data_IF_251627611141
#
_entry.id   IF_251627611141
#
_cell.length_a   1.000
_cell.length_b   1.000
_cell.length_c   1.000
_cell.angle_alpha   90.00
_cell.angle_beta   90.00
_cell.angle_gamma   90.00
#
_symmetry.space_group_name_H-M   'P 1'
#
loop_
_entity.id
_entity.type
_entity.pdbx_description
1 polymer ?
#
# COMPACT_ATOMS: atom_id res chain seq x y z
N UNK A 1 -10.56 59.50 49.38
CA UNK A 1 -11.85 58.70 48.34
C UNK A 1 -10.74 57.27 47.70
N UNK A 2 -9.55 57.17 47.97
CA UNK A 2 -8.49 56.02 46.91
C UNK A 2 -8.96 54.83 47.45
N UNK A 3 -9.52 54.25 48.79
CA UNK A 3 -9.74 53.15 48.95
C UNK A 3 -10.84 52.23 48.16
N UNK A 4 -11.73 52.89 47.99
CA UNK A 4 -13.11 52.38 47.91
C UNK A 4 -12.76 51.84 46.42
N UNK A 5 -12.29 52.07 45.15
CA UNK A 5 -11.34 51.80 44.16
C UNK A 5 -10.79 50.95 43.85
N UNK A 6 -10.04 50.59 44.57
CA UNK A 6 -8.76 49.71 44.95
C UNK A 6 -9.36 48.48 45.24
N UNK A 7 -10.23 48.20 46.02
CA UNK A 7 -10.99 46.95 47.01
C UNK A 7 -12.17 46.75 45.97
N UNK A 8 -12.37 47.42 44.86
CA UNK A 8 -13.48 46.82 43.71
C UNK A 8 -12.60 46.17 43.13
N UNK A 9 -11.68 46.53 42.26
CA UNK A 9 -10.37 46.24 41.67
C UNK A 9 -9.64 44.75 42.24
N UNK A 10 -9.59 44.60 43.42
CA UNK A 10 -8.94 43.54 44.11
C UNK A 10 -10.16 42.80 44.10
N UNK A 11 -11.31 42.94 44.39
CA UNK A 11 -12.87 41.86 44.36
C UNK A 11 -12.71 41.66 42.80
N UNK A 12 -12.76 42.09 41.69
CA UNK A 12 -13.00 41.86 40.74
C UNK A 12 -11.77 40.92 40.12
N UNK A 13 -10.94 41.08 40.40
CA UNK A 13 -9.41 40.31 39.73
C UNK A 13 -9.75 38.88 40.74
N UNK A 14 -9.99 38.54 42.28
CA UNK A 14 -10.27 37.48 42.85
C UNK A 14 -11.33 36.48 42.13
N UNK A 15 -12.79 37.45 41.68
CA UNK A 15 -13.84 36.86 41.14
C UNK A 15 -13.48 35.99 39.63
N UNK A 16 -12.61 37.03 39.14
CA UNK A 16 -12.40 36.73 37.76
C UNK A 16 -11.07 35.58 38.20
N UNK A 17 -10.34 35.34 38.73
CA UNK A 17 -9.55 34.09 39.09
C UNK A 17 -9.61 33.02 39.48
N UNK A 18 -10.99 33.10 40.48
CA UNK A 18 -11.99 31.81 40.87
C UNK A 18 -13.25 31.33 40.05
N UNK A 19 -13.57 32.16 38.58
CA UNK A 19 -14.12 31.71 37.18
C UNK A 19 -12.69 31.11 36.78
N UNK A 20 -11.81 32.22 36.14
CA UNK A 20 -10.78 31.61 35.13
C UNK A 20 -9.96 30.34 35.90
N UNK A 21 -9.49 30.54 36.90
CA UNK A 21 -8.85 29.18 37.31
C UNK A 21 -9.76 27.64 37.26
N UNK A 22 -10.70 27.53 37.51
CA UNK A 22 -11.38 26.36 37.58
C UNK A 22 -11.60 26.09 35.61
N UNK A 23 -12.13 26.75 35.04
CA UNK A 23 -11.91 26.82 33.26
C UNK A 23 -10.93 26.36 32.92
N UNK A 24 -9.53 26.71 33.36
CA UNK A 24 -8.10 26.66 32.91
C UNK A 24 -7.98 25.17 33.37
N UNK A 25 -8.23 24.87 34.32
CA UNK A 25 -8.30 23.43 34.78
C UNK A 25 -8.87 22.43 34.64
N UNK A 26 -10.49 22.94 34.27
CA UNK A 26 -11.05 21.85 33.09
C UNK A 26 -10.25 21.76 31.81
N UNK A 27 -10.42 22.86 30.87
CA UNK A 27 -9.32 22.81 29.73
C UNK A 27 -7.96 22.06 29.73
N UNK A 28 -6.93 22.10 30.18
CA UNK A 28 -5.64 21.16 31.36
C UNK A 28 -5.86 20.18 31.71
N UNK A 29 -7.59 19.71 32.06
CA UNK A 29 -7.65 18.55 32.21
C UNK A 29 -7.35 17.96 34.07
N UNK A 30 -6.50 18.77 34.83
CA UNK A 30 -6.50 18.71 36.10
C UNK A 30 -7.64 18.44 37.01
N UNK A 31 -8.68 18.76 36.82
CA UNK A 31 -10.09 18.11 37.31
C UNK A 31 -10.85 16.81 36.73
N UNK A 32 -10.59 17.06 35.80
CA UNK A 32 -11.65 16.29 34.58
C UNK A 32 -11.07 14.92 33.81
N UNK A 33 -9.43 14.60 34.67
CA UNK A 33 -8.84 13.37 33.90
C UNK A 33 -9.53 12.21 34.91
N UNK A 34 -9.91 12.02 36.16
CA UNK A 34 -10.28 10.92 36.91
C UNK A 34 -11.58 10.58 36.36
N UNK A 35 -12.67 11.52 36.63
CA UNK A 35 -13.94 11.42 35.90
C UNK A 35 -14.71 11.30 34.62
N UNK A 36 -14.00 11.38 33.54
CA UNK A 36 -14.15 11.33 32.47
C UNK A 36 -13.01 10.34 31.47
N UNK A 37 -12.92 9.21 31.37
CA UNK A 37 -11.88 8.38 30.66
C UNK A 37 -12.85 8.33 29.29
N UNK A 38 -11.61 8.33 28.34
CA UNK A 38 -12.25 7.60 26.94
C UNK A 38 -12.31 6.02 27.07
N UNK A 39 -13.73 5.83 27.06
CA UNK A 39 -14.27 4.72 27.24
C UNK A 39 -14.27 3.85 26.02
N UNK A 40 -15.14 4.66 25.03
CA UNK A 40 -15.36 4.14 23.75
C UNK A 40 -14.30 4.28 22.56
N UNK A 41 -14.09 3.99 22.19
CA UNK A 41 -13.59 3.88 20.65
C UNK A 41 -14.69 3.37 19.59
N UNK A 42 -14.76 4.26 19.45
CA UNK A 42 -16.03 3.83 17.67
C UNK A 42 -15.27 4.38 16.68
N UNK A 43 -15.03 3.11 15.64
CA UNK A 43 -14.05 2.61 14.83
C UNK A 43 -15.35 2.63 13.26
N UNK A 44 -15.44 3.88 12.43
CA UNK A 44 -16.06 3.61 11.07
C UNK A 44 -14.79 3.11 10.23
N UNK A 45 -14.42 2.43 10.01
CA UNK A 45 -13.64 1.41 8.89
C UNK A 45 -14.61 0.32 7.89
N UNK A 46 -14.02 0.08 7.03
CA UNK A 46 -13.89 -1.37 6.23
C UNK A 46 -13.13 -2.35 6.65
N UNK A 47 -12.94 -2.64 7.71
CA UNK A 47 -12.10 -3.89 8.32
C UNK A 47 -11.28 -4.74 7.29
N UNK A 48 -10.62 -4.61 6.38
CA UNK A 48 -10.14 -5.59 5.43
C UNK A 48 -8.77 -6.02 6.02
N UNK A 49 -7.58 -5.22 6.03
CA UNK A 49 -6.27 -5.56 6.58
C UNK A 49 -5.67 -4.75 7.70
N UNK A 50 -6.71 -3.93 8.52
CA UNK A 50 -6.40 -3.59 10.07
C UNK A 50 -7.20 -4.47 11.09
N UNK A 51 -6.51 -5.09 11.69
CA UNK A 51 -7.49 -6.24 12.98
C UNK A 51 -7.98 -4.73 14.05
N UNK A 52 -8.99 -5.03 14.86
CA UNK A 52 -9.32 -4.09 15.99
C UNK A 52 -8.03 -4.40 17.43
N UNK A 53 -7.20 -5.21 17.29
CA UNK A 53 -6.00 -5.40 17.79
C UNK A 53 -4.97 -4.42 17.95
N UNK A 54 -4.70 -4.56 16.82
CA UNK A 54 -3.70 -3.62 16.08
C UNK A 54 -4.09 -1.81 15.79
N UNK A 55 -4.93 -1.65 15.76
CA UNK A 55 -5.69 -0.27 16.08
C UNK A 55 -5.76 0.08 17.48
N UNK A 56 -5.92 -0.98 18.11
CA UNK A 56 -6.34 -0.55 19.61
C UNK A 56 -5.05 -0.69 20.20
N UNK A 57 -3.76 -1.38 20.21
CA UNK A 57 -2.75 -1.46 20.08
C UNK A 57 -1.86 0.11 19.98
N UNK A 58 -2.37 0.66 18.93
CA UNK A 58 -1.80 1.43 18.74
C UNK A 58 -2.48 3.15 19.03
N UNK A 59 -3.68 3.23 19.70
CA UNK A 59 -4.12 4.38 20.11
C UNK A 59 -3.97 3.73 21.83
N UNK A 60 -4.28 3.10 22.46
CA UNK A 60 -3.82 3.11 24.05
C UNK A 60 -2.80 3.57 24.56
N UNK A 61 -1.62 3.90 24.13
CA UNK A 61 -0.74 4.97 24.68
C UNK A 61 -0.98 6.16 24.42
N UNK A 62 -1.58 6.40 23.54
CA UNK A 62 -1.99 7.89 23.14
C UNK A 62 -3.41 8.50 24.13
N UNK A 63 -4.26 7.57 24.75
CA UNK A 63 -5.50 8.23 25.36
C UNK A 63 -5.22 9.04 26.90
N UNK A 64 -3.90 8.88 27.02
CA UNK A 64 -3.61 10.30 28.43
C UNK A 64 -4.56 9.54 29.55
N UNK A 65 -5.06 10.16 30.31
CA UNK A 65 -5.76 10.34 31.46
C UNK A 65 -6.51 10.63 31.72
N UNK A 66 -7.82 10.71 30.38
CA UNK A 66 -9.03 11.04 30.12
C UNK A 66 -9.72 11.75 28.94
N UNK A 67 -10.69 11.98 28.56
CA UNK A 67 -11.56 12.28 27.59
C UNK A 67 -11.07 13.67 27.11
N UNK A 68 -10.54 14.85 27.65
CA UNK A 68 -10.50 16.04 27.62
C UNK A 68 -8.96 15.96 27.09
N UNK A 69 -8.29 15.55 28.04
CA UNK A 69 -6.55 15.24 27.77
C UNK A 69 -5.52 14.12 26.61
N UNK A 70 -6.77 13.54 26.25
CA UNK A 70 -6.48 12.68 24.93
C UNK A 70 -6.33 13.71 24.06
N UNK A 71 -5.19 13.61 22.90
CA UNK A 71 -3.85 14.87 22.10
C UNK A 71 -4.61 13.88 21.06
N UNK A 72 -5.17 14.51 20.03
CA UNK A 72 -5.62 13.63 18.70
C UNK A 72 -4.83 13.74 17.90
N UNK A 73 -4.09 14.69 17.65
CA UNK A 73 -3.18 14.84 16.62
C UNK A 73 -1.86 13.34 16.90
N UNK A 74 -1.55 13.15 18.52
CA UNK A 74 -0.76 11.63 18.62
C UNK A 74 -1.33 10.80 18.28
N UNK A 75 -2.66 10.52 18.57
CA UNK A 75 -3.51 9.02 17.87
C UNK A 75 -3.64 9.24 16.62
N UNK A 76 -3.84 10.62 15.76
CA UNK A 76 -4.06 10.25 14.33
C UNK A 76 -2.60 10.62 14.00
N UNK A 77 -1.49 10.53 14.19
CA UNK A 77 -0.01 10.16 13.75
C UNK A 77 0.32 8.86 14.51
N UNK A 78 -0.24 8.33 15.13
CA UNK A 78 -0.09 6.92 15.69
C UNK A 78 -0.62 6.24 15.18
N UNK A 79 -1.97 5.88 14.74
CA UNK A 79 -2.95 5.39 13.65
C UNK A 79 -2.58 5.07 12.22
N UNK A 80 -2.00 6.55 11.82
CA UNK A 80 -1.14 6.91 10.72
C UNK A 80 -0.19 5.96 10.22
N UNK A 81 0.36 5.81 11.43
CA UNK A 81 1.77 4.88 11.00
C UNK A 81 1.61 3.42 10.96
N UNK A 82 -0.18 3.04 10.74
CA UNK A 82 0.08 1.82 10.70
C UNK A 82 0.64 1.57 9.10
N UNK A 83 0.62 0.74 8.31
CA UNK A 83 1.52 0.33 7.20
C UNK A 83 0.04 0.33 5.95
N UNK A 84 -0.97 0.24 6.42
CA UNK A 84 -2.27 -0.32 5.75
C UNK A 84 -3.55 1.37 5.63
N UNK A 85 -2.89 2.44 6.82
CA UNK A 85 -3.16 3.31 6.40
C UNK A 85 -2.76 4.26 5.92
N UNK A 86 -4.18 4.71 4.88
CA UNK A 86 -3.64 5.99 3.65
C UNK A 86 -4.13 7.15 4.46
N UNK A 87 -5.13 6.94 5.08
CA UNK A 87 -5.29 8.53 5.67
C UNK A 87 -6.25 8.29 7.21
N UNK A 88 -6.30 8.89 8.49
CA UNK A 88 -7.20 8.92 9.34
C UNK A 88 -7.85 10.39 9.86
N UNK A 89 -9.45 9.87 10.16
CA UNK A 89 -10.04 10.99 10.91
C UNK A 89 -10.07 11.04 12.43
N UNK A 90 -9.63 11.51 13.18
CA UNK A 90 -10.14 11.50 14.52
C UNK A 90 -11.02 12.78 15.19
N UNK A 91 -12.01 12.45 15.73
CA UNK A 91 -13.00 13.28 16.32
C UNK A 91 -13.13 12.75 17.55
N UNK A 92 -13.58 14.05 18.45
CA UNK A 92 -14.15 14.03 19.76
C UNK A 92 -15.53 13.58 19.61
N UNK A 93 -16.20 12.74 20.15
CA UNK A 93 -17.84 12.83 20.80
C UNK A 93 -18.40 12.69 22.22
N UNK A 94 -18.74 13.85 22.28
CA UNK A 94 -18.77 13.57 23.55
C UNK A 94 -19.94 13.08 24.08
N UNK A 95 -20.29 12.06 24.80
CA UNK A 95 -19.24 12.74 26.64
C UNK A 95 -17.96 11.72 26.52
N UNK A 96 -17.66 10.92 26.05
CA UNK A 96 -16.43 9.78 26.08
C UNK A 96 -16.62 9.14 25.13
N UNK A 97 -16.56 9.29 24.01
CA UNK A 97 -16.57 8.38 22.55
C UNK A 97 -15.27 9.44 21.52
N UNK A 98 -14.41 8.47 21.36
CA UNK A 98 -13.74 8.82 20.01
C UNK A 98 -14.24 8.00 18.76
N UNK A 99 -14.27 9.39 18.32
CA UNK A 99 -14.73 8.71 16.43
C UNK A 99 -13.40 8.45 15.80
N UNK A 100 -13.49 7.63 15.06
CA UNK A 100 -11.98 7.78 14.31
C UNK A 100 -12.42 6.77 12.82
N UNK A 101 -12.53 7.06 11.73
CA UNK A 101 -12.16 6.94 10.45
C UNK A 101 -11.64 6.35 9.72
N UNK A 102 -10.71 5.21 9.37
CA UNK A 102 -9.83 5.01 8.61
C UNK A 102 -10.13 4.52 7.18
N UNK A 103 -8.94 5.13 6.85
CA UNK A 103 -8.73 5.29 5.16
C UNK A 103 -7.88 4.19 4.60
N UNK A 104 -8.09 3.02 4.47
CA UNK A 104 -7.06 1.82 3.66
C UNK A 104 -6.63 2.06 2.69
N UNK A 105 -5.13 1.78 2.66
CA UNK A 105 -4.62 1.61 1.41
C UNK A 105 -5.20 0.85 0.11
N UNK A 106 -5.57 1.52 -1.02
CA UNK A 106 -5.45 0.41 -2.03
C UNK A 106 -4.77 -0.23 -2.68
N UNK A 107 -4.49 -1.66 -2.70
CA UNK A 107 -3.27 -2.31 -3.54
C UNK A 107 -3.18 -2.07 -5.04
N UNK A 108 -2.63 -1.91 -5.47
CA UNK A 108 -2.42 -1.79 -7.12
C UNK A 108 -1.66 -2.75 -7.35
N UNK A 109 -0.63 -3.34 -7.29
CA UNK A 109 0.30 -3.95 -7.83
C UNK A 109 1.52 -4.18 -6.57
N UNK A 110 1.49 -5.40 -6.37
CA UNK A 110 3.79 -5.79 -6.17
C UNK A 110 4.41 -4.95 -6.87
N UNK A 111 5.55 -4.89 -5.64
CA UNK A 111 6.72 -3.84 -5.83
C UNK A 111 8.02 -4.63 -5.50
N UNK A 112 8.83 -5.27 -6.43
CA UNK A 112 10.27 -6.08 -5.69
C UNK A 112 9.86 -7.11 -4.82
N UNK A 113 8.53 -7.71 -4.68
CA UNK A 113 8.63 -8.86 -3.98
C UNK A 113 7.81 -8.63 -3.07
N UNK A 114 8.47 -7.98 -2.08
CA UNK A 114 7.90 -7.89 -0.47
C UNK A 114 7.07 -6.15 -0.45
N UNK A 115 7.08 -5.14 -0.98
CA UNK A 115 6.43 -4.29 -1.03
C UNK A 115 4.69 -4.21 -2.08
N UNK A 116 3.76 -3.10 -1.84
CA UNK A 116 2.92 -2.95 -2.62
C UNK A 116 3.19 -1.35 -3.10
N UNK A 117 2.84 -1.22 -4.26
CA UNK A 117 2.35 -0.04 -4.49
C UNK A 117 0.58 -0.31 -4.50
N UNK A 118 0.30 1.48 -4.12
CA UNK A 118 -0.95 1.99 -3.53
C UNK A 118 -1.72 2.61 -4.73
N UNK A 119 -2.86 2.55 -5.14
CA UNK A 119 -3.45 3.15 -6.31
C UNK A 119 -3.17 5.28 -6.31
N UNK A 120 -2.68 5.18 -5.41
CA UNK A 120 -2.14 6.80 -5.35
C UNK A 120 -0.61 6.96 -5.57
N UNK A 121 -0.32 5.69 -5.97
CA UNK A 121 1.33 5.65 -6.32
C UNK A 121 2.67 5.42 -5.34
N UNK A 122 1.96 5.05 -4.18
CA UNK A 122 2.90 4.73 -3.03
C UNK A 122 3.14 3.43 -2.77
N UNK A 123 4.80 3.53 -2.31
CA UNK A 123 5.13 2.05 -1.95
C UNK A 123 5.02 1.97 -0.62
N UNK A 124 4.74 0.73 -0.30
CA UNK A 124 4.42 0.51 1.31
C UNK A 124 4.68 -1.27 1.32
N UNK A 125 5.11 -1.22 2.48
CA UNK A 125 5.66 -2.46 2.87
C UNK A 125 4.59 -2.70 4.45
N UNK A 126 3.53 -4.20 4.19
CA UNK A 126 2.33 -4.60 4.85
C UNK A 126 2.91 -6.08 4.88
N UNK A 127 2.23 -6.48 5.98
CA UNK A 127 2.60 -7.80 6.48
C UNK A 127 0.96 -8.69 5.01
N UNK A 128 1.53 -9.86 4.99
CA UNK A 128 0.97 -10.33 3.68
C UNK A 128 1.00 -9.84 2.44
N UNK A 129 1.65 -8.92 1.84
CA UNK A 129 1.84 -8.05 0.76
C UNK A 129 2.61 -8.87 -0.52
N UNK A 130 3.26 -10.14 0.05
CA UNK A 130 3.95 -11.24 -0.81
C UNK A 130 2.72 -11.94 -1.09
N UNK A 131 1.94 -12.68 -0.69
CA UNK A 131 0.86 -13.73 -0.61
C UNK A 131 -0.23 -12.86 -1.10
N UNK A 132 -0.63 -11.37 -1.51
CA UNK A 132 -1.67 -10.88 -2.10
C UNK A 132 -1.97 -11.63 -3.70
N UNK A 133 -2.97 -12.04 -4.14
CA UNK A 133 -3.31 -12.82 -5.11
C UNK A 133 -3.87 -12.06 -6.03
N UNK A 134 -3.93 -11.76 -7.63
CA UNK A 134 -4.58 -10.70 -8.22
C UNK A 134 -3.77 -9.52 -8.61
N UNK A 135 -2.98 -9.59 -7.89
CA UNK A 135 -2.15 -8.33 -8.12
C UNK A 135 -0.93 -8.25 -9.35
N UNK A 136 -1.21 -7.56 -10.11
CA UNK A 136 0.99 -7.36 -11.06
C UNK A 136 1.46 -7.46 -10.54
N UNK A 137 2.72 -7.72 -10.53
CA UNK A 137 3.92 -7.95 -10.07
C UNK A 137 4.91 -6.99 -10.87
N UNK A 138 5.21 -5.92 -10.40
CA UNK A 138 5.69 -4.65 -11.08
C UNK A 138 7.54 -4.93 -10.55
N UNK A 139 8.52 -4.73 -11.27
CA UNK A 139 10.16 -4.68 -10.36
C UNK A 139 11.00 -3.72 -10.83
N UNK A 140 11.80 -2.86 -10.18
CA UNK A 140 12.86 -2.22 -10.94
C UNK A 140 13.34 -1.46 -9.78
N UNK A 141 14.38 -0.45 -9.88
CA UNK A 141 14.94 0.67 -8.99
C UNK A 141 13.94 1.27 -8.74
N UNK A 142 13.38 1.91 -7.26
CA UNK A 142 12.39 2.13 -6.84
C UNK A 142 12.89 4.41 -7.23
N UNK A 143 14.22 4.57 -7.75
CA UNK A 143 14.11 5.47 -8.05
C UNK A 143 13.75 5.67 -9.67
N UNK A 144 13.17 5.02 -10.32
CA UNK A 144 12.21 4.61 -11.73
C UNK A 144 11.43 3.79 -11.42
N UNK A 145 10.39 3.92 -10.06
CA UNK A 145 8.98 3.26 -10.06
C UNK A 145 8.01 3.92 -11.17
N UNK A 146 7.95 5.40 -11.18
CA UNK A 146 7.09 6.26 -11.41
C UNK A 146 7.07 5.67 -13.44
N UNK A 147 8.63 5.66 -14.07
CA UNK A 147 8.86 4.57 -15.39
C UNK A 147 8.20 3.52 -15.25
N UNK A 148 8.56 2.55 -14.07
CA UNK A 148 7.81 0.95 -14.37
C UNK A 148 6.73 1.11 -14.63
N UNK A 149 5.38 1.47 -13.41
CA UNK A 149 4.21 2.02 -13.61
C UNK A 149 3.64 2.81 -15.19
N UNK A 150 4.32 3.58 -15.76
CA UNK A 150 3.85 4.27 -16.60
C UNK A 150 3.84 3.11 -18.34
N UNK A 151 5.07 2.23 -18.25
CA UNK A 151 5.43 1.50 -18.53
C UNK A 151 4.27 0.06 -18.65
N UNK A 152 3.78 -0.25 -17.85
CA UNK A 152 3.13 -1.18 -17.19
C UNK A 152 1.26 -0.99 -17.90
N UNK A 153 1.44 0.24 -17.93
CA UNK A 153 0.38 0.83 -18.36
C UNK A 153 0.30 0.89 -20.02
N UNK A 154 1.51 1.09 -20.11
CA UNK A 154 1.81 1.22 -22.00
C UNK A 154 1.42 -0.72 -22.53
N UNK A 155 2.12 -1.57 -21.61
CA UNK A 155 2.07 -2.54 -22.24
C UNK A 155 0.84 -3.11 -21.97
N UNK A 156 -0.33 -2.80 -20.67
CA UNK A 156 -1.70 -3.33 -21.05
C UNK A 156 -2.09 -2.73 -22.00
N UNK A 157 -2.57 -1.54 -22.51
CA UNK A 157 -2.86 -1.06 -23.32
C UNK A 157 -2.34 -1.80 -25.03
N UNK A 158 -1.01 -1.70 -24.84
CA UNK A 158 -0.50 -2.72 -26.50
C UNK A 158 -0.83 -4.22 -26.24
N UNK A 159 -1.07 -4.88 -25.34
CA UNK A 159 -1.45 -6.18 -25.59
C UNK A 159 -3.21 -6.36 -25.20
N UNK A 160 -3.73 -5.52 -25.01
CA UNK A 160 -5.38 -5.16 -25.19
C UNK A 160 -6.13 -6.47 -25.96
N UNK A 161 -7.20 -6.81 -25.81
CA UNK A 161 -7.60 -7.98 -26.70
C UNK A 161 -6.48 -9.19 -27.13
N UNK A 162 -5.69 -9.53 -26.31
CA UNK A 162 -5.05 -10.58 -26.88
C UNK A 162 -5.01 -11.61 -25.59
N UNK A 163 -6.12 -12.66 -25.63
CA UNK A 163 -6.69 -13.67 -24.37
C UNK A 163 -5.18 -14.01 -23.67
N UNK A 164 -4.05 -14.42 -24.65
CA UNK A 164 -2.84 -15.20 -24.41
C UNK A 164 -1.49 -14.59 -23.92
N UNK A 165 -2.06 -13.30 -23.74
CA UNK A 165 -0.83 -12.24 -23.70
C UNK A 165 -1.21 -10.95 -22.85
N UNK A 166 -2.33 -11.46 -21.94
CA UNK A 166 -2.64 -11.05 -20.46
C UNK A 166 -1.43 -10.03 -19.97
N UNK A 167 -1.25 -9.23 -19.64
CA UNK A 167 0.00 -8.46 -19.22
C UNK A 167 -0.18 -9.06 -17.22
N UNK A 168 0.91 -9.68 -16.54
CA UNK A 168 0.39 -9.92 -15.39
C UNK A 168 2.12 -9.23 -14.93
N UNK A 169 2.70 -8.36 -15.26
CA UNK A 169 4.01 -8.56 -14.68
C UNK A 169 4.79 -7.45 -15.69
N UNK A 170 5.97 -6.31 -15.08
CA UNK A 170 6.97 -5.97 -16.14
C UNK A 170 7.80 -5.64 -15.18
N UNK A 171 9.50 -6.08 -15.86
CA UNK A 171 10.17 -5.35 -15.03
C UNK A 171 11.51 -4.73 -15.62
N UNK A 172 11.98 -3.50 -14.61
CA UNK A 172 13.16 -3.03 -15.41
C UNK A 172 14.34 -3.25 -14.51
N UNK A 173 15.35 -4.01 -15.64
CA UNK A 173 16.36 -4.60 -14.69
C UNK A 173 17.55 -3.44 -14.76
N UNK A 174 18.60 -3.39 -13.38
CA UNK A 174 19.42 -2.12 -13.44
C UNK A 174 20.61 -2.11 -14.35
N UNK A 175 20.24 -2.71 -15.60
CA UNK A 175 21.19 -2.57 -16.83
C UNK A 175 20.17 -1.96 -17.41
N UNK A 176 18.81 -1.74 -17.57
CA UNK A 176 18.23 -0.77 -18.03
C UNK A 176 17.22 -1.87 -19.28
N UNK A 177 17.21 -2.96 -18.93
CA UNK A 177 16.47 -4.07 -20.16
C UNK A 177 15.32 -3.92 -19.14
N UNK A 178 14.06 -3.91 -20.10
CA UNK A 178 12.25 -4.12 -20.21
C UNK A 178 12.33 -5.84 -20.25
N UNK A 179 10.89 -5.91 -19.65
CA UNK A 179 10.50 -6.86 -19.83
C UNK A 179 9.38 -7.09 -19.43
N UNK A 180 8.39 -8.03 -20.11
CA UNK A 180 6.86 -8.07 -19.76
C UNK A 180 6.58 -9.46 -19.46
N UNK A 181 6.05 -9.82 -18.58
CA UNK A 181 5.25 -11.38 -18.02
C UNK A 181 4.19 -11.04 -18.18
N UNK A 182 3.42 -12.55 -18.73
CA UNK A 182 2.17 -12.86 -19.28
C UNK A 182 1.36 -13.19 -18.36
N UNK A 183 -0.01 -13.66 -18.19
CA UNK A 183 -0.85 -14.39 -17.49
C UNK A 183 -0.32 -16.02 -17.61
N UNK A 184 0.17 -16.41 -19.09
CA UNK A 184 0.04 -17.56 -19.52
C UNK A 184 1.83 -17.89 -18.75
N UNK A 185 2.47 -17.17 -18.29
CA UNK A 185 3.47 -17.16 -17.29
C UNK A 185 4.99 -17.34 -18.19
N UNK A 186 4.46 -16.47 -19.42
CA UNK A 186 5.59 -15.99 -20.68
C UNK A 186 6.21 -14.86 -20.35
N UNK A 187 7.70 -15.16 -20.36
CA UNK A 187 8.37 -13.67 -20.33
C UNK A 187 8.89 -13.15 -21.43
N UNK A 188 8.56 -11.77 -21.94
CA UNK A 188 9.02 -11.34 -23.26
C UNK A 188 9.60 -9.84 -22.90
N UNK A 189 11.35 -10.11 -23.29
CA UNK A 189 12.70 -9.72 -23.02
C UNK A 189 12.42 -8.53 -24.22
N UNK A 190 12.07 -6.90 -23.99
CA UNK A 190 12.22 -6.26 -25.53
C UNK A 190 13.44 -5.57 -24.67
N UNK A 191 14.34 -5.39 -24.27
CA UNK A 191 15.47 -4.52 -23.91
C UNK A 191 15.40 -3.41 -23.27
N UNK A 192 15.98 -2.37 -24.65
CA UNK A 192 16.26 -0.81 -23.59
C UNK A 192 14.66 0.21 -24.46
N UNK A 193 14.15 1.02 -23.44
CA UNK A 193 13.53 1.58 -23.27
C UNK A 193 12.72 2.08 -24.63
N UNK A 194 13.78 3.09 -25.46
CA UNK A 194 13.76 3.66 -26.72
C UNK A 194 12.98 2.95 -28.02
N UNK A 195 13.32 1.25 -27.99
CA UNK A 195 12.89 0.69 -28.82
C UNK A 195 11.59 -0.31 -28.41
N UNK A 196 11.25 -0.01 -27.09
CA UNK A 196 10.39 -0.77 -26.37
C UNK A 196 8.94 -1.19 -27.37
N UNK A 197 8.59 -0.06 -27.63
CA UNK A 197 7.45 0.41 -28.36
C UNK A 197 6.99 -0.29 -29.84
N UNK A 198 8.66 0.16 -30.62
CA UNK A 198 8.29 -0.38 -31.90
C UNK A 198 8.58 -2.13 -32.17
N UNK A 199 9.81 -2.39 -30.99
CA UNK A 199 9.47 -3.90 -31.01
C UNK A 199 8.74 -4.90 -30.38
N UNK A 200 7.90 -4.46 -29.89
CA UNK A 200 6.29 -4.93 -28.49
C UNK A 200 5.50 -4.26 -30.31
N UNK A 201 4.80 -3.60 -31.18
CA UNK A 201 4.01 -3.60 -31.90
C UNK A 201 4.53 -4.98 -33.11
N UNK A 202 5.92 -5.10 -33.35
CA UNK A 202 6.18 -5.82 -34.41
C UNK A 202 5.89 -6.97 -33.80
N UNK A 203 6.56 -7.49 -33.02
CA UNK A 203 6.49 -8.75 -32.00
C UNK A 203 4.47 -9.13 -32.22
N UNK A 204 3.47 -8.15 -31.97
CA UNK A 204 1.82 -8.34 -31.91
C UNK A 204 1.42 -8.41 -32.79
N UNK A 205 2.23 -7.57 -34.16
CA UNK A 205 1.59 -7.98 -35.48
C UNK A 205 1.62 -9.43 -35.75
N UNK A 206 2.90 -9.92 -35.24
CA UNK A 206 3.30 -11.10 -36.35
C UNK A 206 2.37 -12.22 -35.13
N UNK A 207 2.05 -11.88 -33.71
CA UNK A 207 2.21 -12.67 -32.46
C UNK A 207 0.71 -13.95 -33.60
N UNK A 208 0.05 -13.66 -33.97
CA UNK A 208 -1.84 -14.22 -34.27
C UNK A 208 -0.98 -15.35 -35.65
N UNK A 209 0.10 -15.60 -36.22
CA UNK A 209 0.82 -16.15 -36.93
C UNK A 209 1.49 -17.52 -36.19
N UNK A 210 1.87 -16.44 -35.41
CA UNK A 210 3.28 -17.40 -34.73
C UNK A 210 2.33 -18.54 -34.27
N UNK A 211 1.01 -18.20 -33.32
CA UNK A 211 0.06 -19.22 -32.68
C UNK A 211 -1.02 -19.80 -33.39
N UNK A 212 -1.07 -19.25 -34.99
CA UNK A 212 -1.88 -20.38 -35.76
C UNK A 212 -1.57 -21.90 -35.97
N UNK A 213 -2.17 -22.60 -35.37
CA UNK A 213 -1.78 -24.12 -35.60
C UNK A 213 -1.35 -24.92 -34.38
N UNK A 214 -1.05 -23.93 -33.64
CA UNK A 214 -0.19 -24.45 -31.90
C UNK A 214 -1.49 -24.52 -31.05
N UNK A 215 -1.03 -25.30 -30.52
CA UNK A 215 -1.42 -25.29 -29.14
C UNK A 215 -0.70 -24.63 -27.85
N UNK A 216 -1.11 -23.74 -26.90
CA UNK A 216 -0.41 -23.95 -25.89
C UNK A 216 0.28 -22.18 -25.70
N UNK A 217 0.81 -21.68 -24.72
CA UNK A 217 1.36 -20.24 -24.85
C UNK A 217 2.76 -20.48 -25.19
N UNK A 218 4.04 -19.88 -25.74
CA UNK A 218 5.15 -19.75 -25.76
C UNK A 218 5.56 -19.62 -24.16
N UNK A 219 6.92 -20.00 -23.88
CA UNK A 219 7.33 -19.77 -22.29
C UNK A 219 8.76 -18.47 -22.52
N UNK A 220 8.92 -18.00 -23.39
CA UNK A 220 9.74 -17.14 -23.68
C UNK A 220 10.48 -16.42 -25.23
N UNK A 221 9.85 -15.27 -25.07
CA UNK A 221 10.68 -14.33 -26.70
C UNK A 221 11.62 -13.27 -26.12
N UNK A 222 12.39 -13.00 -27.13
CA UNK A 222 13.56 -12.08 -26.91
C UNK A 222 13.28 -11.26 -28.17
N UNK A 223 12.60 -10.13 -28.28
CA UNK A 223 12.62 -8.89 -29.23
C UNK A 223 14.18 -7.98 -28.96
N UNK A 224 15.25 -8.43 -28.60
CA UNK A 224 16.32 -7.71 -28.38
C UNK A 224 16.52 -7.36 -30.13
N UNK A 225 16.43 -8.50 -31.08
CA UNK A 225 16.93 -8.66 -32.60
C UNK A 225 16.48 -7.25 -33.05
N UNK A 226 17.43 -6.64 -34.29
CA UNK A 226 17.08 -5.67 -34.66
C UNK A 226 16.10 -5.48 -35.89
N UNK A 227 15.94 -7.52 -36.59
CA UNK A 227 15.23 -7.40 -37.84
C UNK A 227 14.28 -8.81 -37.16
N UNK A 228 14.31 -8.92 -36.10
CA UNK A 228 12.89 -10.13 -35.65
C UNK A 228 13.11 -10.17 -34.18
N UNK A 229 12.91 -11.59 -33.93
CA UNK A 229 12.91 -12.25 -32.36
C UNK A 229 13.38 -13.52 -32.68
N UNK A 230 13.65 -14.04 -31.20
CA UNK A 230 13.40 -15.66 -30.81
C UNK A 230 12.16 -15.60 -30.00
N UNK A 231 11.99 -16.83 -30.20
CA UNK A 231 10.02 -17.51 -29.38
C UNK A 231 11.03 -19.01 -29.12
N UNK A 232 10.44 -19.16 -27.87
CA UNK A 232 11.39 -20.72 -26.72
C UNK A 232 9.66 -21.07 -26.90
N UNK A 233 9.33 -22.27 -27.32
CA UNK A 233 7.97 -22.94 -26.34
C UNK A 233 8.23 -24.03 -25.56
N UNK A 234 7.45 -24.22 -24.88
CA UNK A 234 7.36 -25.64 -23.60
C UNK A 234 7.58 -26.60 -24.62
N UNK A 235 8.64 -27.82 -24.26
CA UNK A 235 8.69 -28.66 -24.78
C UNK A 235 7.77 -29.52 -24.16
N UNK A 236 6.68 -30.58 -25.02
CA UNK A 236 6.06 -31.42 -23.83
C UNK A 236 6.99 -32.40 -22.98
N UNK A 237 6.39 -32.42 -22.13
CA UNK A 237 6.89 -33.00 -20.74
C UNK A 237 7.89 -34.41 -21.13
N UNK A 238 9.25 -34.30 -21.43
CA UNK A 238 9.77 -35.56 -21.32
C UNK A 238 9.65 -35.95 -19.34
N UNK A 239 9.37 -37.50 -19.63
CA UNK A 239 8.81 -38.13 -18.23
C UNK A 239 9.86 -37.93 -17.21
N UNK A 240 9.72 -37.16 -16.13
CA UNK A 240 10.17 -37.27 -15.03
C UNK A 240 10.75 -38.09 -14.56
N UNK A 241 11.96 -38.82 -15.06
CA UNK A 241 12.65 -39.89 -14.56
C UNK A 241 12.53 -40.09 -12.96
N UNK A 242 12.10 -40.90 -13.02
CA UNK A 242 11.61 -41.62 -11.32
C UNK A 242 12.94 -41.41 -10.75
N UNK A 243 13.47 -40.37 -10.01
CA UNK A 243 14.69 -40.70 -9.38
C UNK A 243 14.90 -42.08 -8.78
N UNK A 244 15.75 -43.52 -9.35
CA UNK A 244 15.51 -44.62 -8.88
C UNK A 244 16.09 -44.30 -7.33
N UNK A 245 15.71 -44.80 -6.53
CA UNK A 245 15.73 -44.62 -5.39
C UNK A 245 16.71 -46.08 -4.91
N UNK A 246 18.14 -45.95 -5.51
CA UNK A 246 19.04 -47.53 -5.68
C UNK A 246 18.84 -47.82 -4.14
N UNK A 247 18.25 -49.20 -3.94
CA UNK A 247 18.24 -49.71 -2.72
C UNK A 247 20.06 -50.13 -2.49
N UNK A 248 21.33 -49.83 -1.50
CA UNK A 248 22.22 -50.92 -1.35
C UNK A 248 22.75 -49.76 0.30
N UNK A 249 22.40 -50.40 1.44
CA UNK A 249 22.66 -51.99 1.88
C UNK A 249 23.85 -51.72 2.25
N UNK A 250 24.03 -51.83 3.69
CA UNK A 250 24.62 -52.92 4.47
C UNK A 250 24.72 -52.23 6.55
#
# INVERSE_FOLDING_TARGET
>A
MKGAAATRIVAWAIAITLVVLPVVGVMQGWFAATRWPVTQLKVEAEFAHISAEQLRGAVLPHLGKGFFATNLEDVRHAIGGLPWVESVEVRKRWPDTLLVRIYERQPFARWNDDKLISRQGLVFVAAGADQMEGLPQLRGPDARLAEVVSFYAQAQKAFAGRAQLQVTGVSLSDRGSWSVTTESGADIVIGDRDQADRRLARFLDVYPQLIAGRQGSFAYADLRYTNGFAVKWPQPDAPVAAKSGARAGT
#
